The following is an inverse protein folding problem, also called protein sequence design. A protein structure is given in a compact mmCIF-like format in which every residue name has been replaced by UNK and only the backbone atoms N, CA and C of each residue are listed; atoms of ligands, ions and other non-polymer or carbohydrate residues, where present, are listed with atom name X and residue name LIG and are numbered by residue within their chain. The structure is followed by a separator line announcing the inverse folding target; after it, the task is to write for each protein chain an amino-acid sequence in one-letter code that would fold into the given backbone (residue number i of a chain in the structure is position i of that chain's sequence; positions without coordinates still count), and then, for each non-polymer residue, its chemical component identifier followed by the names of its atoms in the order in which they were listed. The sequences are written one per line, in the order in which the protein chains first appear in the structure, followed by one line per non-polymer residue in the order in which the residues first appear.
data_IF_841315178070
#
_entry.id   IF_841315178070
#
_cell.length_a   1.000
_cell.length_b   1.000
_cell.length_c   1.000
_cell.angle_alpha   90.00
_cell.angle_beta   90.00
_cell.angle_gamma   90.00
#
_symmetry.space_group_name_H-M   'P 1'
#
loop_
_entity.id
_entity.type
_entity.pdbx_description
1 polymer ?
2 non-polymer ?
3 non-polymer ?
#
# COMPACT_ATOMS: atom_id res chain seq x y z
N UNK A 1 3.04 4.28 -25.78
CA UNK A 1 3.60 5.11 -24.73
C UNK A 1 2.82 5.01 -23.43
N UNK A 2 3.54 5.12 -22.31
CA UNK A 2 2.92 5.18 -20.99
C UNK A 2 2.06 6.44 -20.88
N UNK A 3 2.62 7.54 -21.35
CA UNK A 3 1.96 8.85 -21.30
C UNK A 3 0.58 8.83 -21.93
N UNK A 4 0.45 8.15 -23.06
CA UNK A 4 -0.84 8.03 -23.74
C UNK A 4 -1.88 7.35 -22.88
N UNK A 5 -1.52 6.23 -22.27
CA UNK A 5 -2.43 5.49 -21.41
C UNK A 5 -2.80 6.29 -20.16
N UNK A 6 -1.83 7.01 -19.61
CA UNK A 6 -2.08 7.86 -18.45
C UNK A 6 -3.07 8.99 -18.77
N UNK A 7 -2.80 9.70 -19.86
CA UNK A 7 -3.67 10.79 -20.32
C UNK A 7 -5.08 10.27 -20.60
N UNK A 8 -5.16 9.11 -21.25
CA UNK A 8 -6.43 8.49 -21.59
C UNK A 8 -7.20 8.16 -20.31
N UNK A 9 -6.50 7.61 -19.31
CA UNK A 9 -7.11 7.31 -18.04
C UNK A 9 -7.65 8.56 -17.37
N UNK A 10 -6.84 9.62 -17.39
CA UNK A 10 -7.24 10.90 -16.81
C UNK A 10 -8.52 11.41 -17.46
N UNK A 11 -8.57 11.35 -18.78
CA UNK A 11 -9.77 11.71 -19.52
C UNK A 11 -10.97 10.86 -19.09
N UNK A 12 -10.71 9.57 -18.90
CA UNK A 12 -11.78 8.61 -18.59
C UNK A 12 -12.27 8.70 -17.15
N UNK A 13 -11.53 9.42 -16.31
CA UNK A 13 -12.00 9.70 -14.95
C UNK A 13 -13.33 10.46 -14.96
N UNK A 14 -13.56 11.21 -16.02
CA UNK A 14 -14.79 11.98 -16.20
C UNK A 14 -15.98 11.05 -16.41
N UNK A 15 -15.77 10.02 -17.21
CA UNK A 15 -16.84 9.11 -17.63
C UNK A 15 -17.15 8.02 -16.62
N UNK A 16 -16.14 7.25 -16.25
CA UNK A 16 -16.31 6.06 -15.41
C UNK A 16 -16.71 6.37 -13.97
N UNK A 17 -17.44 5.44 -13.37
CA UNK A 17 -17.86 5.57 -11.97
C UNK A 17 -17.04 4.65 -11.07
N UNK A 18 -17.37 4.64 -9.78
CA UNK A 18 -16.64 3.81 -8.83
C UNK A 18 -17.05 2.35 -8.93
N UNK A 19 -18.25 2.10 -9.45
CA UNK A 19 -18.75 0.74 -9.61
C UNK A 19 -17.96 0.00 -10.69
N UNK A 20 -17.42 0.75 -11.64
CA UNK A 20 -16.66 0.18 -12.76
C UNK A 20 -15.37 -0.51 -12.31
N UNK A 21 -14.76 0.03 -11.25
CA UNK A 21 -13.43 -0.43 -10.84
C UNK A 21 -13.40 -1.03 -9.43
N UNK A 22 -14.52 -0.96 -8.74
CA UNK A 22 -14.61 -1.43 -7.35
C UNK A 22 -14.31 -2.91 -7.21
N UNK A 23 -13.91 -3.29 -6.00
CA UNK A 23 -13.80 -4.71 -5.66
C UNK A 23 -15.10 -5.12 -5.00
N UNK A 24 -15.93 -5.88 -5.74
CA UNK A 24 -17.26 -6.27 -5.26
C UNK A 24 -17.19 -7.09 -3.97
N UNK A 25 -18.26 -7.02 -3.18
CA UNK A 25 -18.29 -7.59 -1.83
C UNK A 25 -17.83 -9.05 -1.74
N UNK A 26 -18.11 -9.83 -2.78
CA UNK A 26 -17.76 -11.25 -2.81
C UNK A 26 -16.26 -11.47 -3.04
N UNK A 27 -15.57 -10.41 -3.46
CA UNK A 27 -14.12 -10.49 -3.67
C UNK A 27 -13.35 -9.76 -2.57
N UNK A 28 -14.06 -9.33 -1.53
CA UNK A 28 -13.43 -8.59 -0.44
C UNK A 28 -13.03 -9.51 0.72
N UNK A 29 -11.77 -9.39 1.14
CA UNK A 29 -11.31 -10.08 2.35
C UNK A 29 -11.76 -9.28 3.57
N UNK A 30 -12.74 -9.81 4.29
CA UNK A 30 -13.30 -9.12 5.44
C UNK A 30 -13.14 -9.97 6.70
N UNK A 31 -13.64 -9.47 7.82
CA UNK A 31 -13.61 -10.21 9.08
C UNK A 31 -14.79 -9.82 9.98
N UNK A 32 -15.27 -10.79 10.75
CA UNK A 32 -16.39 -10.55 11.67
C UNK A 32 -15.93 -9.74 12.88
N UNK A 33 -16.83 -8.90 13.40
CA UNK A 33 -16.52 -8.12 14.59
C UNK A 33 -16.49 -8.99 15.83
N UNK A 34 -17.01 -10.19 15.70
CA UNK A 34 -17.03 -11.14 16.80
C UNK A 34 -15.75 -11.96 16.84
N UNK A 35 -14.76 -11.54 16.05
CA UNK A 35 -13.47 -12.22 15.99
C UNK A 35 -12.71 -12.08 17.29
N UNK A 36 -11.74 -12.97 17.49
CA UNK A 36 -10.85 -12.91 18.65
C UNK A 36 -9.41 -12.94 18.16
N UNK A 37 -8.69 -11.85 18.40
CA UNK A 37 -7.34 -11.70 17.87
C UNK A 37 -6.32 -12.62 18.54
N UNK A 38 -6.59 -13.92 18.53
CA UNK A 38 -5.60 -14.91 18.93
C UNK A 38 -4.57 -15.04 17.81
N UNK A 39 -3.58 -15.90 17.98
CA UNK A 39 -2.48 -15.99 17.03
C UNK A 39 -2.93 -16.36 15.61
N UNK A 40 -3.81 -17.35 15.52
CA UNK A 40 -4.32 -17.81 14.23
C UNK A 40 -5.03 -16.70 13.44
N UNK A 41 -5.92 -15.98 14.11
CA UNK A 41 -6.65 -14.88 13.48
C UNK A 41 -5.68 -13.84 12.93
N UNK A 42 -4.75 -13.41 13.79
CA UNK A 42 -3.76 -12.40 13.41
C UNK A 42 -2.91 -12.85 12.23
N UNK A 43 -2.53 -14.13 12.22
CA UNK A 43 -1.73 -14.65 11.12
C UNK A 43 -2.52 -14.71 9.81
N UNK A 44 -3.79 -15.07 9.90
CA UNK A 44 -4.68 -15.03 8.74
C UNK A 44 -4.69 -13.63 8.16
N UNK A 45 -5.00 -12.66 9.02
CA UNK A 45 -5.09 -11.27 8.63
C UNK A 45 -3.79 -10.79 7.99
N UNK A 46 -2.67 -11.16 8.61
CA UNK A 46 -1.37 -10.70 8.16
C UNK A 46 -0.92 -11.32 6.84
N UNK A 47 -1.26 -12.57 6.62
CA UNK A 47 -0.88 -13.23 5.38
C UNK A 47 -1.86 -12.90 4.26
N UNK A 48 -3.00 -12.29 4.62
CA UNK A 48 -3.95 -11.84 3.61
C UNK A 48 -3.30 -10.84 2.66
N UNK A 49 -2.37 -10.05 3.18
CA UNK A 49 -1.64 -9.10 2.36
C UNK A 49 -2.32 -7.74 2.30
N UNK A 50 -3.55 -7.67 2.78
CA UNK A 50 -4.32 -6.44 2.74
C UNK A 50 -4.06 -5.55 3.96
N UNK A 51 -3.76 -4.29 3.69
CA UNK A 51 -3.52 -3.31 4.75
C UNK A 51 -4.82 -2.96 5.47
N UNK A 52 -5.90 -2.82 4.72
CA UNK A 52 -7.20 -2.47 5.29
C UNK A 52 -8.25 -3.57 5.10
N UNK A 53 -8.79 -4.04 6.21
CA UNK A 53 -9.78 -5.11 6.22
C UNK A 53 -11.12 -4.59 6.76
N UNK A 54 -12.15 -4.56 5.91
CA UNK A 54 -13.46 -4.12 6.39
C UNK A 54 -14.01 -5.10 7.44
N UNK A 55 -14.58 -4.57 8.51
CA UNK A 55 -15.12 -5.40 9.58
C UNK A 55 -16.64 -5.38 9.54
N UNK A 56 -17.23 -6.54 9.28
CA UNK A 56 -18.69 -6.69 9.21
C UNK A 56 -19.21 -7.39 10.46
N UNK A 57 -20.50 -7.22 10.71
CA UNK A 57 -21.13 -7.90 11.85
C UNK A 57 -22.46 -8.50 11.43
N UNK A 58 -22.57 -9.81 11.59
CA UNK A 58 -23.76 -10.53 11.15
C UNK A 58 -23.68 -10.86 9.66
N UNK A 59 -23.85 -9.84 8.83
CA UNK A 59 -23.83 -10.01 7.39
C UNK A 59 -22.73 -9.17 6.75
N UNK A 60 -22.16 -9.68 5.66
CA UNK A 60 -21.05 -9.00 4.98
C UNK A 60 -21.44 -7.66 4.37
N UNK A 61 -22.75 -7.47 4.15
CA UNK A 61 -23.25 -6.20 3.67
C UNK A 61 -23.28 -5.17 4.79
N UNK A 62 -23.23 -5.66 6.03
CA UNK A 62 -23.26 -4.79 7.19
C UNK A 62 -21.85 -4.45 7.67
N UNK A 63 -21.15 -3.59 6.93
CA UNK A 63 -19.83 -3.14 7.34
C UNK A 63 -19.95 -2.17 8.50
N UNK A 64 -19.42 -2.55 9.65
CA UNK A 64 -19.57 -1.75 10.86
C UNK A 64 -18.27 -1.08 11.28
N UNK A 65 -17.13 -1.61 10.83
CA UNK A 65 -15.84 -1.04 11.19
C UNK A 65 -14.78 -1.25 10.12
N UNK A 66 -13.55 -0.86 10.44
CA UNK A 66 -12.44 -0.98 9.51
C UNK A 66 -11.13 -1.23 10.26
N UNK A 67 -10.52 -2.38 10.02
CA UNK A 67 -9.29 -2.78 10.70
C UNK A 67 -8.04 -2.48 9.88
N UNK A 68 -7.00 -1.98 10.54
CA UNK A 68 -5.71 -1.80 9.91
C UNK A 68 -4.76 -2.87 10.44
N UNK A 69 -3.82 -3.29 9.61
CA UNK A 69 -2.79 -4.21 10.07
C UNK A 69 -1.93 -3.50 11.10
N UNK A 70 -1.80 -2.18 10.90
CA UNK A 70 -1.05 -1.32 11.80
C UNK A 70 -1.57 -1.41 13.23
N UNK A 71 -2.86 -1.67 13.37
CA UNK A 71 -3.49 -1.75 14.68
C UNK A 71 -3.05 -2.99 15.45
N UNK A 72 -2.53 -3.98 14.73
CA UNK A 72 -2.13 -5.24 15.34
C UNK A 72 -0.75 -5.12 15.99
N UNK A 73 -0.12 -3.96 15.83
CA UNK A 73 1.24 -3.72 16.30
C UNK A 73 1.44 -4.07 17.78
N UNK A 74 0.60 -3.51 18.64
CA UNK A 74 0.76 -3.72 20.07
C UNK A 74 -0.13 -4.83 20.63
N UNK A 75 -0.67 -5.66 19.75
CA UNK A 75 -1.57 -6.74 20.17
C UNK A 75 -0.82 -8.05 20.43
N UNK A 76 -0.95 -8.57 21.65
CA UNK A 76 -0.34 -9.83 22.03
C UNK A 76 -1.29 -10.99 21.72
N UNK A 77 -0.85 -11.94 20.89
CA UNK A 77 -1.66 -13.10 20.53
C UNK A 77 -2.06 -13.93 21.76
N UNK A 78 -1.21 -13.91 22.78
CA UNK A 78 -1.43 -14.71 23.98
C UNK A 78 -2.60 -14.19 24.82
N UNK A 79 -2.93 -12.91 24.65
CA UNK A 79 -4.00 -12.29 25.43
C UNK A 79 -5.38 -12.61 24.87
N UNK A 80 -5.42 -13.09 23.64
CA UNK A 80 -6.67 -13.41 22.95
C UNK A 80 -7.66 -12.26 23.03
N UNK A 81 -7.18 -11.07 22.68
CA UNK A 81 -7.99 -9.86 22.77
C UNK A 81 -9.11 -9.86 21.72
N UNK A 82 -10.35 -9.62 22.17
CA UNK A 82 -11.48 -9.49 21.26
C UNK A 82 -11.25 -8.33 20.29
N UNK A 83 -11.59 -8.52 19.02
CA UNK A 83 -11.39 -7.48 18.01
C UNK A 83 -12.19 -6.22 18.34
N UNK A 84 -13.35 -6.40 18.99
CA UNK A 84 -14.18 -5.29 19.41
C UNK A 84 -13.40 -4.28 20.25
N UNK A 85 -12.47 -4.77 21.05
CA UNK A 85 -11.60 -3.91 21.84
C UNK A 85 -10.78 -2.98 20.95
N UNK A 86 -10.15 -3.56 19.93
CA UNK A 86 -9.29 -2.78 19.03
C UNK A 86 -10.10 -1.80 18.17
N UNK A 87 -11.18 -2.29 17.55
CA UNK A 87 -12.03 -1.43 16.73
C UNK A 87 -12.67 -0.31 17.54
N UNK A 88 -12.99 -0.60 18.80
CA UNK A 88 -13.51 0.43 19.70
C UNK A 88 -12.43 1.46 20.02
N UNK A 89 -11.23 0.97 20.32
CA UNK A 89 -10.13 1.85 20.71
C UNK A 89 -9.71 2.78 19.58
N UNK A 90 -9.18 2.21 18.52
CA UNK A 90 -8.73 3.02 17.38
C UNK A 90 -9.89 3.76 16.73
N UNK A 91 -10.97 3.02 16.42
CA UNK A 91 -12.16 3.59 15.81
C UNK A 91 -11.88 4.40 14.55
N UNK A 92 -11.30 3.75 13.55
CA UNK A 92 -11.04 4.40 12.28
C UNK A 92 -12.37 4.74 11.61
N UNK A 93 -12.47 5.94 11.04
CA UNK A 93 -13.73 6.40 10.44
C UNK A 93 -14.07 5.63 9.16
N UNK A 94 -15.36 5.36 8.96
CA UNK A 94 -15.82 4.69 7.75
C UNK A 94 -16.24 5.70 6.69
N UNK A 95 -15.77 5.49 5.46
CA UNK A 95 -16.12 6.38 4.37
C UNK A 95 -16.97 5.67 3.34
N UNK A 96 -18.14 6.22 3.05
CA UNK A 96 -19.05 5.61 2.08
C UNK A 96 -19.09 6.43 0.79
N UNK A 97 -19.68 5.83 -0.25
CA UNK A 97 -19.76 6.47 -1.55
C UNK A 97 -20.79 5.78 -2.43
N UNK A 98 -21.59 6.55 -3.15
CA UNK A 98 -22.61 6.00 -4.02
C UNK A 98 -21.99 5.41 -5.28
N UNK A 99 -22.68 4.46 -5.91
CA UNK A 99 -22.15 3.75 -7.06
C UNK A 99 -21.94 4.63 -8.29
N UNK A 100 -22.82 5.61 -8.47
CA UNK A 100 -22.77 6.48 -9.65
C UNK A 100 -21.69 7.57 -9.55
N UNK A 101 -20.90 7.52 -8.48
CA UNK A 101 -19.85 8.51 -8.24
C UNK A 101 -18.72 8.42 -9.25
N UNK A 102 -18.47 9.51 -9.97
CA UNK A 102 -17.41 9.57 -10.98
C UNK A 102 -16.03 9.47 -10.35
N UNK A 103 -15.05 8.97 -11.11
CA UNK A 103 -13.72 8.69 -10.58
C UNK A 103 -12.90 9.93 -10.24
N UNK A 104 -13.13 11.03 -10.95
CA UNK A 104 -12.41 12.27 -10.66
C UNK A 104 -12.79 12.81 -9.28
N UNK A 105 -14.08 12.75 -8.97
CA UNK A 105 -14.59 13.17 -7.67
C UNK A 105 -14.06 12.28 -6.56
N UNK A 106 -14.03 10.97 -6.82
CA UNK A 106 -13.51 10.00 -5.86
C UNK A 106 -12.04 10.28 -5.58
N UNK A 107 -11.30 10.58 -6.64
CA UNK A 107 -9.88 10.91 -6.54
C UNK A 107 -9.72 12.18 -5.71
N UNK A 108 -10.66 13.10 -5.89
CA UNK A 108 -10.66 14.36 -5.14
C UNK A 108 -10.87 14.15 -3.65
N UNK A 109 -11.86 13.31 -3.29
CA UNK A 109 -12.13 13.02 -1.88
C UNK A 109 -11.02 12.20 -1.24
N UNK A 110 -10.40 11.33 -2.02
CA UNK A 110 -9.26 10.55 -1.54
C UNK A 110 -8.07 11.47 -1.26
N UNK A 111 -7.80 12.36 -2.20
CA UNK A 111 -6.72 13.35 -2.07
C UNK A 111 -6.93 14.24 -0.85
N UNK A 112 -8.12 14.84 -0.78
CA UNK A 112 -8.46 15.79 0.28
C UNK A 112 -8.32 15.22 1.68
N UNK A 113 -8.79 14.00 1.88
CA UNK A 113 -8.74 13.37 3.19
C UNK A 113 -7.59 12.39 3.35
N UNK A 114 -7.50 11.79 4.53
CA UNK A 114 -6.51 10.76 4.80
C UNK A 114 -7.06 9.43 4.27
N UNK A 115 -8.32 9.45 3.85
CA UNK A 115 -9.02 8.27 3.34
C UNK A 115 -8.33 7.63 2.14
N UNK A 116 -8.33 6.31 2.12
CA UNK A 116 -7.80 5.54 1.00
C UNK A 116 -8.79 4.47 0.57
N UNK A 117 -9.78 4.24 1.42
CA UNK A 117 -10.78 3.21 1.17
C UNK A 117 -12.19 3.72 1.44
N UNK A 118 -13.03 3.68 0.41
CA UNK A 118 -14.43 4.05 0.54
C UNK A 118 -15.32 2.83 0.29
N UNK A 119 -16.49 2.80 0.92
CA UNK A 119 -17.43 1.70 0.75
C UNK A 119 -18.50 2.06 -0.28
N UNK A 120 -18.47 1.37 -1.41
CA UNK A 120 -19.44 1.58 -2.49
C UNK A 120 -20.78 0.94 -2.14
N UNK A 121 -21.80 1.80 -2.02
CA UNK A 121 -23.15 1.37 -1.75
C UNK A 121 -24.13 1.94 -2.78
N UNK A 122 -25.26 1.25 -2.97
CA UNK A 122 -26.26 1.65 -3.96
C UNK A 122 -27.58 1.99 -3.28
N UNK A 123 -28.24 3.04 -3.76
CA UNK A 123 -29.59 3.37 -3.29
C UNK A 123 -30.60 2.41 -3.93
N UNK A 124 -31.13 1.50 -3.12
CA UNK A 124 -32.05 0.47 -3.60
C UNK A 124 -33.48 0.97 -3.65
N UNK A 125 -33.80 1.77 -4.66
CA UNK A 125 -35.16 2.28 -4.84
C UNK A 125 -36.08 1.27 -5.51
N UNK A 126 -35.50 0.17 -6.01
CA UNK A 126 -36.29 -0.88 -6.63
C UNK A 126 -36.89 -1.82 -5.60
N UNK A 127 -37.74 -1.28 -4.73
CA UNK A 127 -38.45 -2.05 -3.73
C UNK A 127 -39.59 -2.85 -4.34
N UNK A 128 -40.35 -3.63 -3.56
CA UNK A 128 -40.24 -3.83 -2.10
C UNK A 128 -40.49 -2.59 -1.23
N UNK A 129 -41.41 -1.73 -1.65
CA UNK A 129 -41.87 -0.62 -0.84
C UNK A 129 -40.84 0.47 -0.56
N UNK A 130 -40.42 0.58 0.69
CA UNK A 130 -39.46 1.59 1.10
C UNK A 130 -38.02 1.16 0.84
N UNK A 131 -37.16 2.12 0.43
CA UNK A 131 -35.79 1.84 0.00
C UNK A 131 -34.79 1.75 1.15
N UNK A 132 -33.54 1.43 0.80
CA UNK A 132 -32.45 1.37 1.77
C UNK A 132 -31.09 1.42 1.07
N UNK A 133 -30.03 1.61 1.84
CA UNK A 133 -28.68 1.63 1.29
C UNK A 133 -28.11 0.22 1.18
N UNK A 134 -27.66 -0.14 -0.02
CA UNK A 134 -27.16 -1.48 -0.29
C UNK A 134 -25.67 -1.48 -0.63
N UNK A 135 -24.85 -1.98 0.28
CA UNK A 135 -23.40 -2.02 0.08
C UNK A 135 -23.02 -2.96 -1.06
N UNK A 136 -22.41 -2.40 -2.11
CA UNK A 136 -22.00 -3.17 -3.27
C UNK A 136 -20.60 -3.76 -3.06
N UNK A 137 -19.69 -2.94 -2.57
CA UNK A 137 -18.33 -3.41 -2.33
C UNK A 137 -17.43 -2.32 -1.80
N UNK A 138 -16.14 -2.41 -2.11
CA UNK A 138 -15.20 -1.37 -1.69
C UNK A 138 -14.45 -0.80 -2.89
N UNK A 139 -14.00 0.45 -2.76
CA UNK A 139 -13.17 1.09 -3.77
C UNK A 139 -12.01 1.77 -3.07
N UNK A 140 -10.81 1.61 -3.60
CA UNK A 140 -9.64 2.24 -3.00
C UNK A 140 -8.95 3.17 -3.98
N UNK A 141 -8.03 3.99 -3.45
CA UNK A 141 -7.26 4.91 -4.28
C UNK A 141 -6.50 4.16 -5.37
N UNK A 142 -6.05 2.95 -5.03
CA UNK A 142 -5.28 2.13 -5.95
C UNK A 142 -6.10 1.75 -7.18
N UNK A 143 -7.41 1.60 -7.00
CA UNK A 143 -8.30 1.31 -8.11
C UNK A 143 -8.31 2.45 -9.13
N UNK A 144 -8.55 3.66 -8.63
CA UNK A 144 -8.54 4.86 -9.46
C UNK A 144 -7.20 5.01 -10.18
N UNK A 145 -6.13 4.94 -9.40
CA UNK A 145 -4.78 5.05 -9.93
C UNK A 145 -4.53 4.02 -11.04
N UNK A 146 -4.94 2.79 -10.81
CA UNK A 146 -4.73 1.74 -11.81
C UNK A 146 -5.55 2.02 -13.06
N UNK A 147 -6.74 2.57 -12.90
CA UNK A 147 -7.55 2.96 -14.07
C UNK A 147 -6.83 4.06 -14.86
N UNK A 148 -6.08 4.89 -14.15
CA UNK A 148 -5.26 5.92 -14.80
C UNK A 148 -4.09 5.31 -15.57
N UNK A 149 -3.28 4.50 -14.90
CA UNK A 149 -2.00 4.04 -15.45
C UNK A 149 -2.05 2.75 -16.26
N UNK A 150 -3.16 2.03 -16.22
CA UNK A 150 -3.27 0.77 -16.97
C UNK A 150 -3.14 1.01 -18.47
N UNK A 151 -2.79 -0.05 -19.20
CA UNK A 151 -2.67 0.03 -20.64
C UNK A 151 -4.01 -0.30 -21.31
N UNK A 152 -4.25 0.31 -22.47
CA UNK A 152 -5.50 0.10 -23.20
C UNK A 152 -5.38 0.59 -24.65
N UNK B 1 -7.40 22.03 -12.25
CA UNK B 1 -8.15 20.85 -12.67
C UNK B 1 -7.29 19.60 -12.48
N UNK B 2 -7.94 18.49 -12.11
CA UNK B 2 -7.22 17.26 -11.84
C UNK B 2 -6.66 16.60 -13.10
N UNK B 3 -7.48 16.59 -14.16
CA UNK B 3 -7.06 16.05 -15.45
C UNK B 3 -5.76 16.68 -15.91
N UNK B 4 -5.63 17.98 -15.68
CA UNK B 4 -4.46 18.73 -16.10
C UNK B 4 -3.23 18.41 -15.23
N UNK B 5 -3.45 18.21 -13.94
CA UNK B 5 -2.38 17.76 -13.04
C UNK B 5 -1.83 16.44 -13.53
N UNK B 6 -2.74 15.51 -13.82
CA UNK B 6 -2.36 14.18 -14.26
C UNK B 6 -1.64 14.20 -15.62
N UNK B 7 -2.20 14.94 -16.58
CA UNK B 7 -1.60 15.08 -17.89
C UNK B 7 -0.21 15.70 -17.79
N UNK B 8 -0.06 16.68 -16.90
CA UNK B 8 1.23 17.32 -16.69
C UNK B 8 2.26 16.35 -16.09
N UNK B 9 1.82 15.54 -15.13
CA UNK B 9 2.69 14.54 -14.55
C UNK B 9 3.13 13.54 -15.60
N UNK B 10 2.19 13.12 -16.44
CA UNK B 10 2.48 12.26 -17.57
C UNK B 10 3.54 12.90 -18.46
N UNK B 11 3.41 14.20 -18.69
CA UNK B 11 4.38 14.94 -19.49
C UNK B 11 5.73 15.02 -18.77
N UNK B 12 5.73 14.87 -17.46
CA UNK B 12 6.98 14.98 -16.71
C UNK B 12 7.65 13.64 -16.44
N UNK B 13 6.96 12.56 -16.80
CA UNK B 13 7.49 11.20 -16.61
C UNK B 13 8.81 10.91 -17.33
N UNK B 14 9.15 11.70 -18.34
CA UNK B 14 10.36 11.43 -19.11
C UNK B 14 11.44 12.45 -18.77
N UNK B 15 11.03 13.56 -18.17
CA UNK B 15 11.94 14.64 -17.81
C UNK B 15 12.56 14.31 -16.47
N UNK B 16 11.72 14.02 -15.49
CA UNK B 16 12.17 13.75 -14.13
C UNK B 16 12.76 12.36 -13.99
N UNK B 17 13.70 12.23 -13.06
CA UNK B 17 14.35 10.95 -12.80
C UNK B 17 13.88 10.37 -11.48
N UNK B 18 14.31 9.15 -11.16
CA UNK B 18 13.92 8.50 -9.92
C UNK B 18 14.57 9.19 -8.72
N UNK B 19 15.67 9.89 -8.96
CA UNK B 19 16.36 10.62 -7.92
C UNK B 19 15.50 11.79 -7.43
N UNK B 20 14.71 12.35 -8.33
CA UNK B 20 13.86 13.50 -8.02
C UNK B 20 12.70 13.16 -7.10
N UNK B 21 12.32 11.88 -7.05
CA UNK B 21 11.15 11.47 -6.26
C UNK B 21 11.46 10.36 -5.26
N UNK B 22 12.73 9.99 -5.13
CA UNK B 22 13.11 8.93 -4.22
C UNK B 22 12.96 9.36 -2.76
N UNK B 23 12.80 8.39 -1.87
CA UNK B 23 12.91 8.66 -0.45
C UNK B 23 14.35 8.39 -0.05
N UNK B 24 15.10 9.46 0.24
CA UNK B 24 16.54 9.35 0.53
C UNK B 24 16.81 8.43 1.70
N UNK B 25 17.99 7.81 1.70
CA UNK B 25 18.38 6.82 2.69
C UNK B 25 18.10 7.27 4.13
N UNK B 26 18.36 8.54 4.41
CA UNK B 26 18.21 9.07 5.77
C UNK B 26 16.74 9.17 6.20
N UNK B 27 15.82 9.09 5.24
CA UNK B 27 14.40 9.14 5.55
C UNK B 27 13.74 7.75 5.45
N UNK B 28 14.56 6.73 5.27
CA UNK B 28 14.05 5.37 5.13
C UNK B 28 13.96 4.64 6.47
N UNK B 29 12.79 4.07 6.76
CA UNK B 29 12.65 3.19 7.91
C UNK B 29 13.23 1.83 7.55
N UNK B 30 14.32 1.46 8.23
CA UNK B 30 15.06 0.25 7.88
C UNK B 30 15.33 -0.61 9.11
N UNK B 31 15.93 -1.77 8.90
CA UNK B 31 16.26 -2.65 10.03
C UNK B 31 17.52 -3.51 9.80
N UNK B 32 18.26 -3.75 10.88
CA UNK B 32 19.48 -4.54 10.85
C UNK B 32 19.19 -6.03 10.65
N UNK B 33 20.09 -6.72 9.96
CA UNK B 33 19.94 -8.15 9.73
C UNK B 33 20.19 -8.95 10.99
N UNK B 34 20.85 -8.32 11.96
CA UNK B 34 21.17 -8.98 13.22
C UNK B 34 20.00 -8.88 14.19
N UNK B 35 18.89 -8.32 13.74
CA UNK B 35 17.73 -8.11 14.59
C UNK B 35 17.05 -9.41 15.00
N UNK B 36 16.47 -9.42 16.19
CA UNK B 36 15.68 -10.55 16.67
C UNK B 36 14.21 -10.15 16.72
N UNK B 37 13.35 -10.96 16.14
CA UNK B 37 11.93 -10.64 16.07
C UNK B 37 11.18 -11.04 17.33
N UNK B 38 11.54 -10.42 18.46
CA UNK B 38 10.76 -10.55 19.68
C UNK B 38 9.51 -9.68 19.55
N UNK B 39 8.76 -9.52 20.63
CA UNK B 39 7.52 -8.75 20.54
C UNK B 39 7.79 -7.26 20.27
N UNK B 40 8.81 -6.71 20.92
CA UNK B 40 9.14 -5.30 20.75
C UNK B 40 9.55 -4.95 19.33
N UNK B 41 10.36 -5.81 18.71
CA UNK B 41 10.81 -5.58 17.35
C UNK B 41 9.64 -5.66 16.37
N UNK B 42 8.83 -6.71 16.51
CA UNK B 42 7.67 -6.90 15.64
C UNK B 42 6.67 -5.75 15.78
N UNK B 43 6.47 -5.29 17.01
CA UNK B 43 5.57 -4.18 17.26
C UNK B 43 6.14 -2.89 16.67
N UNK B 44 7.46 -2.73 16.74
CA UNK B 44 8.10 -1.54 16.18
C UNK B 44 8.02 -1.51 14.66
N UNK B 45 8.14 -2.68 14.03
CA UNK B 45 8.04 -2.80 12.58
C UNK B 45 6.60 -2.59 12.13
N UNK B 46 5.67 -3.21 12.83
CA UNK B 46 4.25 -3.08 12.50
C UNK B 46 3.73 -1.66 12.74
N UNK B 47 4.24 -1.01 13.77
CA UNK B 47 3.77 0.33 14.13
C UNK B 47 4.14 1.36 13.08
N UNK B 48 5.21 1.10 12.33
CA UNK B 48 5.75 2.08 11.39
C UNK B 48 4.85 2.33 10.17
N UNK B 49 3.91 1.42 9.91
CA UNK B 49 2.99 1.61 8.81
C UNK B 49 3.55 1.27 7.45
N UNK B 50 4.82 0.86 7.41
CA UNK B 50 5.48 0.54 6.14
C UNK B 50 5.34 -0.94 5.78
N UNK B 51 4.84 -1.20 4.58
CA UNK B 51 4.65 -2.55 4.07
C UNK B 51 6.00 -3.23 3.78
N UNK B 52 6.93 -2.48 3.21
CA UNK B 52 8.24 -3.03 2.86
C UNK B 52 9.39 -2.32 3.58
N UNK B 53 10.23 -3.10 4.25
CA UNK B 53 11.30 -2.57 5.08
C UNK B 53 12.68 -3.04 4.62
N UNK B 54 13.50 -2.10 4.12
CA UNK B 54 14.88 -2.44 3.74
C UNK B 54 15.70 -3.01 4.90
N UNK B 55 16.33 -4.15 4.65
CA UNK B 55 17.18 -4.81 5.65
C UNK B 55 18.64 -4.56 5.33
N UNK B 56 19.30 -3.78 6.17
CA UNK B 56 20.71 -3.44 5.99
C UNK B 56 21.59 -4.19 6.98
N UNK B 57 22.87 -4.35 6.62
CA UNK B 57 23.83 -4.99 7.51
C UNK B 57 25.16 -4.24 7.44
N UNK B 58 25.68 -3.88 8.61
CA UNK B 58 26.85 -3.03 8.68
C UNK B 58 26.41 -1.57 8.69
N UNK B 59 26.49 -0.92 7.53
CA UNK B 59 25.97 0.43 7.38
C UNK B 59 24.59 0.40 6.75
N UNK B 60 23.87 1.52 6.83
CA UNK B 60 22.52 1.61 6.27
C UNK B 60 22.54 1.60 4.75
N UNK B 61 23.69 1.91 4.16
CA UNK B 61 23.83 1.91 2.72
C UNK B 61 23.93 0.49 2.17
N UNK B 62 24.33 -0.44 3.03
CA UNK B 62 24.49 -1.84 2.62
C UNK B 62 23.17 -2.61 2.71
N UNK B 63 22.24 -2.31 1.82
CA UNK B 63 20.96 -3.00 1.79
C UNK B 63 21.12 -4.42 1.26
N UNK B 64 20.99 -5.39 2.16
CA UNK B 64 21.22 -6.79 1.80
C UNK B 64 19.94 -7.59 1.61
N UNK B 65 18.85 -7.15 2.25
CA UNK B 65 17.58 -7.85 2.12
C UNK B 65 16.38 -6.91 2.09
N UNK B 66 15.19 -7.48 1.92
CA UNK B 66 13.95 -6.73 1.94
C UNK B 66 12.89 -7.50 2.73
N UNK B 67 12.43 -6.91 3.82
CA UNK B 67 11.44 -7.54 4.68
C UNK B 67 10.03 -7.11 4.31
N UNK B 68 9.09 -8.05 4.32
CA UNK B 68 7.68 -7.72 4.13
C UNK B 68 6.93 -7.93 5.44
N UNK B 69 6.01 -7.02 5.75
CA UNK B 69 5.16 -7.16 6.92
C UNK B 69 4.43 -8.50 6.86
N UNK B 70 4.04 -8.85 5.65
CA UNK B 70 3.39 -10.11 5.34
C UNK B 70 4.22 -11.32 5.80
N UNK B 71 5.53 -11.14 5.86
CA UNK B 71 6.44 -12.22 6.25
C UNK B 71 6.45 -12.45 7.76
N UNK B 72 5.73 -11.59 8.49
CA UNK B 72 5.67 -11.71 9.93
C UNK B 72 4.41 -12.44 10.37
N UNK B 73 3.63 -12.90 9.40
CA UNK B 73 2.37 -13.58 9.66
C UNK B 73 2.51 -14.79 10.57
N UNK B 74 3.42 -15.68 10.21
CA UNK B 74 3.58 -16.93 10.95
C UNK B 74 4.73 -16.90 11.96
N UNK B 75 5.17 -15.70 12.33
CA UNK B 75 6.24 -15.56 13.30
C UNK B 75 5.71 -15.28 14.71
N UNK B 76 6.10 -16.12 15.66
CA UNK B 76 5.67 -15.98 17.05
C UNK B 76 6.72 -15.20 17.84
N UNK B 77 6.32 -14.06 18.43
CA UNK B 77 7.22 -13.20 19.21
C UNK B 77 7.85 -13.94 20.40
N UNK B 78 7.24 -15.03 20.82
CA UNK B 78 7.74 -15.80 21.96
C UNK B 78 8.95 -16.63 21.59
N UNK B 79 9.16 -16.84 20.29
CA UNK B 79 10.27 -17.67 19.81
C UNK B 79 11.57 -16.89 19.67
N UNK B 80 11.44 -15.56 19.60
CA UNK B 80 12.60 -14.68 19.41
C UNK B 80 13.43 -15.16 18.21
N UNK B 81 12.75 -15.37 17.10
CA UNK B 81 13.38 -15.84 15.87
C UNK B 81 14.28 -14.76 15.27
N UNK B 82 15.51 -15.14 14.91
CA UNK B 82 16.39 -14.24 14.16
C UNK B 82 15.73 -13.81 12.85
N UNK B 83 15.86 -12.53 12.50
CA UNK B 83 15.30 -12.02 11.25
C UNK B 83 15.97 -12.69 10.06
N UNK B 84 17.24 -13.07 10.24
CA UNK B 84 17.99 -13.78 9.22
C UNK B 84 17.29 -15.06 8.77
N UNK B 85 16.61 -15.71 9.70
CA UNK B 85 15.82 -16.91 9.40
C UNK B 85 14.73 -16.60 8.38
N UNK B 86 14.00 -15.52 8.61
CA UNK B 86 12.88 -15.15 7.75
C UNK B 86 13.37 -14.62 6.40
N UNK B 87 14.41 -13.80 6.42
CA UNK B 87 14.97 -13.27 5.18
C UNK B 87 15.56 -14.38 4.31
N UNK B 88 16.22 -15.35 4.95
CA UNK B 88 16.78 -16.48 4.23
C UNK B 88 15.66 -17.38 3.72
N UNK B 89 14.57 -17.47 4.48
CA UNK B 89 13.43 -18.30 4.09
C UNK B 89 12.73 -17.74 2.86
N UNK B 90 12.19 -16.54 2.98
CA UNK B 90 11.47 -15.93 1.87
C UNK B 90 12.39 -15.54 0.72
N UNK B 91 13.48 -14.83 1.07
CA UNK B 91 14.44 -14.33 0.09
C UNK B 91 13.79 -13.54 -1.04
N UNK B 92 13.11 -12.45 -0.67
CA UNK B 92 12.51 -11.57 -1.65
C UNK B 92 13.61 -10.93 -2.47
N UNK B 93 13.45 -10.93 -3.81
CA UNK B 93 14.48 -10.40 -4.71
C UNK B 93 14.68 -8.90 -4.54
N UNK B 94 15.92 -8.46 -4.59
CA UNK B 94 16.23 -7.04 -4.47
C UNK B 94 16.36 -6.38 -5.84
N UNK B 95 15.67 -5.26 -6.03
CA UNK B 95 15.73 -4.54 -7.29
C UNK B 95 16.51 -3.24 -7.13
N UNK B 96 17.58 -3.09 -7.91
CA UNK B 96 18.36 -1.86 -7.91
C UNK B 96 18.09 -1.05 -9.17
N UNK B 97 18.19 0.26 -9.05
CA UNK B 97 17.97 1.15 -10.18
C UNK B 97 18.91 2.35 -10.10
N UNK B 98 19.45 2.77 -11.25
CA UNK B 98 20.37 3.89 -11.26
C UNK B 98 19.63 5.23 -11.10
N UNK B 99 20.30 6.22 -10.53
CA UNK B 99 19.67 7.49 -10.17
C UNK B 99 19.16 8.29 -11.36
N UNK B 100 19.83 8.18 -12.50
CA UNK B 100 19.45 8.93 -13.69
C UNK B 100 18.31 8.28 -14.47
N UNK B 101 17.80 7.17 -13.95
CA UNK B 101 16.67 6.47 -14.58
C UNK B 101 15.42 7.35 -14.61
N UNK B 102 14.82 7.48 -15.79
CA UNK B 102 13.62 8.29 -15.95
C UNK B 102 12.39 7.65 -15.32
N UNK B 103 11.39 8.45 -14.98
CA UNK B 103 10.20 7.96 -14.30
C UNK B 103 9.33 7.05 -15.18
N UNK B 104 9.39 7.25 -16.49
CA UNK B 104 8.59 6.43 -17.41
C UNK B 104 9.13 5.00 -17.46
N UNK B 105 10.45 4.88 -17.62
CA UNK B 105 11.10 3.58 -17.64
C UNK B 105 10.93 2.88 -16.30
N UNK B 106 10.99 3.65 -15.22
CA UNK B 106 10.79 3.11 -13.89
C UNK B 106 9.38 2.56 -13.75
N UNK B 107 8.40 3.33 -14.22
CA UNK B 107 7.00 2.93 -14.17
C UNK B 107 6.78 1.65 -14.97
N UNK B 108 7.43 1.58 -16.12
CA UNK B 108 7.34 0.41 -16.99
C UNK B 108 7.93 -0.82 -16.30
N UNK B 109 9.07 -0.65 -15.63
CA UNK B 109 9.68 -1.75 -14.89
C UNK B 109 8.82 -2.19 -13.71
N UNK B 110 8.11 -1.24 -13.10
CA UNK B 110 7.22 -1.53 -11.99
C UNK B 110 6.01 -2.34 -12.46
N UNK B 111 5.39 -1.91 -13.54
CA UNK B 111 4.20 -2.57 -14.07
C UNK B 111 4.47 -4.01 -14.53
N UNK B 112 5.56 -4.21 -15.25
CA UNK B 112 5.88 -5.54 -15.78
C UNK B 112 6.51 -6.47 -14.74
N UNK B 113 6.43 -6.09 -13.47
CA UNK B 113 6.92 -6.92 -12.40
C UNK B 113 5.98 -6.96 -11.21
N UNK B 114 6.29 -7.82 -10.24
CA UNK B 114 5.59 -7.83 -8.98
C UNK B 114 6.24 -6.78 -8.09
N UNK B 115 7.47 -6.43 -8.44
CA UNK B 115 8.27 -5.47 -7.67
C UNK B 115 7.62 -4.09 -7.58
N UNK B 116 7.65 -3.52 -6.39
CA UNK B 116 7.09 -2.20 -6.14
C UNK B 116 8.10 -1.28 -5.47
N UNK B 117 9.31 -1.78 -5.28
CA UNK B 117 10.34 -1.02 -4.57
C UNK B 117 11.73 -1.27 -5.15
N UNK B 118 12.36 -0.21 -5.64
CA UNK B 118 13.73 -0.29 -6.14
C UNK B 118 14.68 0.53 -5.28
N UNK B 119 15.95 0.14 -5.26
CA UNK B 119 16.98 0.87 -4.53
C UNK B 119 17.70 1.84 -5.46
N UNK B 120 17.54 3.14 -5.21
CA UNK B 120 18.22 4.16 -6.00
C UNK B 120 19.70 4.28 -5.63
N UNK B 121 20.57 3.96 -6.59
CA UNK B 121 22.01 4.02 -6.43
C UNK B 121 22.69 4.77 -7.58
N UNK B 122 23.85 5.35 -7.32
CA UNK B 122 24.59 6.08 -8.35
C UNK B 122 26.02 5.58 -8.46
N UNK B 123 26.77 6.16 -9.41
CA UNK B 123 28.17 5.78 -9.61
C UNK B 123 29.12 6.89 -9.13
N UNK B 124 29.66 6.72 -7.93
CA UNK B 124 30.58 7.70 -7.36
C UNK B 124 31.93 7.66 -8.05
N UNK B 125 32.13 8.57 -9.01
CA UNK B 125 33.32 8.58 -9.84
C UNK B 125 34.52 9.33 -9.26
N UNK B 126 34.29 10.11 -8.21
CA UNK B 126 35.38 10.86 -7.59
C UNK B 126 36.39 9.95 -6.89
N UNK B 127 37.22 9.29 -7.70
CA UNK B 127 38.22 8.37 -7.18
C UNK B 127 39.52 9.07 -6.80
N UNK B 128 40.32 8.52 -5.88
CA UNK B 128 40.10 7.25 -5.16
C UNK B 128 40.02 5.98 -6.01
N UNK B 129 40.59 6.04 -7.22
CA UNK B 129 40.74 4.86 -8.05
C UNK B 129 39.45 4.23 -8.55
N UNK B 130 39.29 2.93 -8.26
CA UNK B 130 38.17 2.14 -8.77
C UNK B 130 36.81 2.68 -8.35
N UNK B 131 35.91 2.86 -9.33
CA UNK B 131 34.55 3.35 -9.08
C UNK B 131 33.69 2.29 -8.42
N UNK B 132 32.54 2.70 -7.87
CA UNK B 132 31.64 1.77 -7.20
C UNK B 132 30.21 2.30 -7.18
N UNK B 133 29.31 1.52 -6.57
CA UNK B 133 27.91 1.90 -6.51
C UNK B 133 27.53 2.44 -5.13
N UNK B 134 26.96 3.63 -5.10
CA UNK B 134 26.59 4.31 -3.85
C UNK B 134 25.07 4.37 -3.71
N UNK B 135 24.55 3.79 -2.62
CA UNK B 135 23.11 3.75 -2.39
C UNK B 135 22.57 5.10 -1.91
N UNK B 136 21.70 5.71 -2.72
CA UNK B 136 21.15 7.02 -2.43
C UNK B 136 19.83 6.94 -1.67
N UNK B 137 18.98 5.98 -2.06
CA UNK B 137 17.70 5.83 -1.40
C UNK B 137 16.82 4.72 -1.93
N UNK B 138 15.50 4.89 -1.81
CA UNK B 138 14.54 3.95 -2.37
C UNK B 138 13.45 4.67 -3.16
N UNK B 139 12.90 4.00 -4.17
CA UNK B 139 11.80 4.56 -4.95
C UNK B 139 10.71 3.51 -5.12
N UNK B 140 9.45 3.92 -4.99
CA UNK B 140 8.33 3.00 -5.12
C UNK B 140 7.36 3.44 -6.21
N UNK B 141 6.44 2.55 -6.58
CA UNK B 141 5.38 2.88 -7.52
C UNK B 141 4.59 4.08 -7.01
N UNK B 142 4.38 4.11 -5.70
CA UNK B 142 3.63 5.19 -5.05
C UNK B 142 4.30 6.54 -5.31
N UNK B 143 5.62 6.55 -5.41
CA UNK B 143 6.37 7.78 -5.67
C UNK B 143 6.04 8.36 -7.04
N UNK B 144 6.15 7.53 -8.08
CA UNK B 144 5.85 7.99 -9.43
C UNK B 144 4.37 8.33 -9.58
N UNK B 145 3.51 7.58 -8.88
CA UNK B 145 2.08 7.87 -8.87
C UNK B 145 1.80 9.25 -8.27
N UNK B 146 2.44 9.51 -7.13
CA UNK B 146 2.31 10.79 -6.46
C UNK B 146 2.82 11.91 -7.35
N UNK B 147 3.87 11.63 -8.11
CA UNK B 147 4.39 12.61 -9.07
C UNK B 147 3.31 12.92 -10.11
N UNK B 148 2.67 11.87 -10.61
CA UNK B 148 1.63 12.02 -11.63
C UNK B 148 0.42 12.83 -11.13
N UNK B 149 -0.15 12.42 -10.01
CA UNK B 149 -1.43 12.96 -9.57
C UNK B 149 -1.37 14.24 -8.73
N UNK B 150 -0.19 14.58 -8.20
CA UNK B 150 -0.05 15.76 -7.34
C UNK B 150 -0.35 17.05 -8.10
N UNK B 151 -0.64 18.12 -7.36
CA UNK B 151 -0.94 19.41 -7.95
C UNK B 151 0.33 20.21 -8.27
N UNK B 152 0.23 21.09 -9.25
CA UNK B 152 1.35 21.93 -9.66
C UNK B 152 0.88 23.07 -10.55
#
# INVERSE_FOLDING_TARGET
MEELNIIQGALELRTKTVEDVMTPLRDCFMITGEAILDFNTMSEIMESGYTRIPVFEGERSNIVDLLFVKDLAFVDPDDCTPLKTITKFYNHPLHFVFNDTKLDAMLEEFKKGKSHLAIVQRVNNEGEGDPFYEVLGIVTLEDVIEEIIKSE
MEELNIIQGALELRTKTVEDVMTPLRDCFMITGEAILDFNTMSEIMESGYTRIPVFEGERSNIVDLLFVKDLAFVDPDDCTPLKTITKFYNHPLHFVFNDTKLDAMLEEFKKGKSHLAIVQRVNNEGEGDPFYEVLGIVTLEDVIEEIIKSE
#
